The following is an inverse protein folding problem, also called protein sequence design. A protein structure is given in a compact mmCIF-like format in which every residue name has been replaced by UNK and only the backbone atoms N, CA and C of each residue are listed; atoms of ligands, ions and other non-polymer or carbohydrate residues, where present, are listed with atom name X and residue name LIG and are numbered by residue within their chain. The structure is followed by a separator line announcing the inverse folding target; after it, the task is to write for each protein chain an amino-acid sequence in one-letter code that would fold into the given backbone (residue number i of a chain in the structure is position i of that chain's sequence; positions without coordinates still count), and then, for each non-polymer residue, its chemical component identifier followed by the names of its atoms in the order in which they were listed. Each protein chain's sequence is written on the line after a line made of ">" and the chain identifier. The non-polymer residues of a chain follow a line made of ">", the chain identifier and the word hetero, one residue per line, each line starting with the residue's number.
data_IF_431364642460
#
_entry.id   IF_431364642460
#
_cell.length_a   1.000
_cell.length_b   1.000
_cell.length_c   1.000
_cell.angle_alpha   90.00
_cell.angle_beta   90.00
_cell.angle_gamma   90.00
#
_symmetry.space_group_name_H-M   'P 1'
#
loop_
_entity.id
_entity.type
_entity.pdbx_description
1 polymer ?
#
# COMPACT_ATOMS: atom_id res chain seq x y z
N UNK A 1 2.78 -1.25 -22.13
CA UNK A 1 2.44 -1.83 -20.58
C UNK A 1 0.70 -1.65 -20.88
N UNK A 2 0.11 -2.74 -20.09
CA UNK A 2 -1.84 -2.63 -20.15
C UNK A 2 -1.98 -2.57 -18.61
N UNK A 3 -2.96 -2.08 -18.13
CA UNK A 3 -3.42 -2.50 -16.94
C UNK A 3 -4.22 -4.27 -16.93
N UNK A 4 -3.95 -5.09 -15.97
CA UNK A 4 -4.90 -6.26 -16.31
C UNK A 4 -5.43 -6.52 -16.62
N UNK A 5 -6.83 -5.74 -16.33
CA UNK A 5 -8.08 -6.17 -16.85
C UNK A 5 -8.43 -5.74 -18.40
N UNK A 6 -7.38 -5.11 -18.97
CA UNK A 6 -6.90 -3.95 -20.25
C UNK A 6 -7.92 -3.03 -20.25
N UNK A 7 -8.35 -2.59 -19.50
CA UNK A 7 -9.71 -1.53 -19.39
C UNK A 7 -8.56 -0.01 -18.81
N UNK A 8 -9.25 0.81 -19.10
CA UNK A 8 -9.05 2.42 -18.92
C UNK A 8 -9.96 3.08 -18.49
N UNK A 9 -9.44 3.44 -17.07
CA UNK A 9 -10.85 3.99 -15.99
C UNK A 9 -11.00 5.87 -15.97
N UNK A 10 -10.36 6.44 -17.20
CA UNK A 10 -10.40 7.55 -17.06
C UNK A 10 -8.72 8.29 -16.28
N UNK A 11 -10.00 9.86 -15.89
CA UNK A 11 -8.78 10.45 -15.00
C UNK A 11 -9.05 9.64 -13.54
N UNK A 12 -8.44 9.33 -12.60
CA UNK A 12 -8.82 8.65 -11.53
C UNK A 12 -7.81 8.90 -10.39
N UNK A 13 -8.62 9.23 -9.36
CA UNK A 13 -7.67 9.73 -7.73
C UNK A 13 -6.34 8.73 -7.49
N UNK A 14 -5.40 9.21 -6.67
CA UNK A 14 -4.41 8.31 -6.58
C UNK A 14 -4.39 7.00 -5.70
N UNK A 15 -5.43 7.37 -5.15
CA UNK A 15 -6.14 6.27 -3.64
C UNK A 15 -6.76 5.35 -4.54
N UNK A 16 -7.54 5.75 -5.64
CA UNK A 16 -8.53 4.75 -6.21
C UNK A 16 -7.28 3.79 -7.09
N UNK A 17 -6.89 4.52 -7.91
CA UNK A 17 -5.25 3.97 -8.67
C UNK A 17 -4.50 2.46 -7.68
N UNK A 18 -3.94 3.34 -6.64
CA UNK A 18 -3.31 2.36 -5.58
C UNK A 18 -4.35 1.03 -4.64
N UNK A 19 -5.42 1.14 -4.33
CA UNK A 19 -6.62 0.56 -4.12
C UNK A 19 -7.43 -0.45 -5.27
N UNK A 20 -6.97 -0.40 -6.42
CA UNK A 20 -7.24 -0.88 -7.57
C UNK A 20 -5.57 -1.72 -8.46
N UNK A 21 -4.96 -1.33 -8.02
CA UNK A 21 -3.41 -1.31 -8.45
C UNK A 21 -3.29 -0.84 -9.56
N UNK A 22 -3.74 -0.17 -10.44
CA UNK A 22 -3.20 0.45 -11.42
C UNK A 22 -2.21 0.64 -11.72
N UNK A 23 -1.45 0.09 -13.22
CA UNK A 23 -0.25 -0.30 -13.89
C UNK A 23 0.33 1.26 -14.01
N UNK A 24 -0.75 1.77 -14.96
CA UNK A 24 -0.37 2.78 -15.83
C UNK A 24 -0.37 4.09 -14.61
N UNK A 25 -1.11 4.52 -14.01
CA UNK A 25 -1.24 5.50 -13.21
C UNK A 25 0.42 5.39 -11.89
N UNK A 26 0.73 4.20 -11.96
CA UNK A 26 2.29 3.72 -11.50
C UNK A 26 3.69 3.75 -12.21
N UNK A 27 2.89 3.67 -13.51
CA UNK A 27 4.20 4.11 -14.23
C UNK A 27 4.27 5.76 -14.64
N UNK A 28 3.40 6.51 -14.69
CA UNK A 28 2.96 7.50 -14.71
C UNK A 28 3.60 8.23 -13.69
N UNK A 29 3.35 7.85 -12.03
CA UNK A 29 3.99 8.39 -10.94
C UNK A 29 5.20 8.61 -11.01
N UNK A 30 5.95 7.27 -11.17
CA UNK A 30 7.55 7.12 -11.43
C UNK A 30 8.25 7.97 -12.54
N UNK A 31 7.79 8.00 -13.68
CA UNK A 31 8.32 9.12 -14.82
C UNK A 31 8.51 10.30 -14.04
N UNK A 32 7.06 10.96 -13.26
CA UNK A 32 6.80 12.15 -12.79
C UNK A 32 7.65 12.59 -11.66
N UNK A 33 7.93 11.83 -10.42
CA UNK A 33 8.77 11.83 -9.75
C UNK A 33 10.10 11.88 -10.15
N UNK A 34 10.72 10.54 -10.82
CA UNK A 34 11.60 10.51 -11.38
C UNK A 34 12.69 9.32 -10.75
N UNK A 35 13.15 8.44 -11.70
CA UNK A 35 13.85 7.30 -11.37
C UNK A 35 14.71 7.64 -10.23
N UNK A 36 16.05 8.32 -10.03
CA UNK A 36 17.00 8.32 -9.09
C UNK A 36 15.96 8.98 -7.64
N UNK A 37 14.88 9.70 -7.62
CA UNK A 37 14.00 9.59 -6.16
C UNK A 37 14.10 8.72 -5.95
N UNK A 38 12.95 7.89 -6.56
CA UNK A 38 12.26 6.57 -6.71
C UNK A 38 13.40 5.79 -6.19
N UNK A 39 14.64 5.72 -6.58
CA UNK A 39 15.84 5.04 -6.42
C UNK A 39 16.44 5.32 -4.83
N UNK A 40 16.56 6.80 -4.24
CA UNK A 40 17.02 7.22 -3.69
C UNK A 40 16.19 6.71 -1.85
N UNK A 41 14.58 6.84 -2.20
CA UNK A 41 13.25 6.63 -1.66
C UNK A 41 13.30 4.76 -1.42
N UNK A 42 13.88 3.56 -1.87
CA UNK A 42 13.56 2.76 -2.16
C UNK A 42 14.76 2.16 -1.31
N UNK A 43 15.89 2.81 -1.77
CA UNK A 43 17.16 2.29 -0.61
C UNK A 43 17.09 2.99 0.40
N UNK A 44 16.29 4.17 0.65
CA UNK A 44 15.78 4.60 2.41
C UNK A 44 15.14 3.16 3.03
N UNK A 45 14.54 2.55 2.95
CA UNK A 45 13.76 1.24 2.93
C UNK A 45 14.54 0.16 2.88
N UNK A 46 15.73 0.20 2.79
CA UNK A 46 16.23 -1.39 2.83
C UNK A 46 16.19 -2.16 1.51
N UNK A 47 15.73 -1.53 0.07
CA UNK A 47 15.62 -2.44 -0.86
C UNK A 47 16.59 -1.68 -1.75
N UNK A 48 17.59 -2.45 -2.06
CA UNK A 48 18.48 -1.68 -3.01
C UNK A 48 18.02 -2.43 -4.68
N UNK A 49 18.17 -1.55 -5.48
CA UNK A 49 17.91 -1.39 -6.69
C UNK A 49 19.15 -1.67 -7.86
N UNK A 50 19.36 -2.83 -8.53
CA UNK A 50 19.92 -3.04 -9.77
C UNK A 50 20.26 -2.11 -10.28
N UNK A 51 19.54 -1.30 -10.85
CA UNK A 51 19.65 -0.08 -11.42
C UNK A 51 18.29 1.46 -11.44
N UNK A 52 18.78 2.76 -12.15
CA UNK A 52 17.68 3.58 -11.69
C UNK A 52 16.50 3.26 -12.35
N UNK A 53 15.42 3.23 -11.15
CA UNK A 53 13.90 2.65 -11.46
C UNK A 53 13.48 3.61 -12.49
N UNK A 54 12.83 2.59 -13.66
CA UNK A 54 11.93 3.53 -14.60
C UNK A 54 11.13 2.51 -15.14
N UNK A 55 9.99 2.18 -15.88
CA UNK A 55 9.00 1.68 -16.94
C UNK A 55 8.61 0.88 -16.21
N UNK A 56 8.83 -0.54 -16.17
CA UNK A 56 8.47 -1.96 -15.67
C UNK A 56 9.16 -2.02 -14.03
N UNK A 57 9.71 -1.18 -13.73
CA UNK A 57 10.39 -1.23 -11.90
C UNK A 57 9.15 -0.51 -11.30
N UNK A 58 8.33 0.23 -12.13
CA UNK A 58 6.95 0.77 -11.70
C UNK A 58 6.22 -0.27 -11.21
N UNK A 59 6.22 -1.26 -11.68
CA UNK A 59 4.70 -2.69 -11.63
C UNK A 59 5.59 -3.76 -11.20
N UNK A 60 7.16 -3.88 -10.06
CA UNK A 60 7.81 -4.81 -10.03
C UNK A 60 9.25 -4.77 -10.06
N UNK A 61 9.59 -5.12 -9.12
CA UNK A 61 11.37 -5.36 -8.69
C UNK A 61 11.52 -6.43 -7.44
N UNK A 62 12.64 -7.46 -7.57
CA UNK A 62 13.09 -8.24 -6.68
C UNK A 62 12.91 -7.93 -5.36
N UNK A 63 12.45 -8.35 -4.56
CA UNK A 63 12.52 -8.40 -3.12
C UNK A 63 12.16 -9.22 -2.20
N UNK A 64 12.84 -9.95 -1.23
CA UNK A 64 12.64 -10.58 -0.07
C UNK A 64 11.22 -9.90 0.38
N UNK A 65 10.18 -11.37 1.15
CA UNK A 65 9.07 -11.16 2.18
C UNK A 65 9.98 -10.51 3.60
N UNK A 66 11.10 -10.38 3.91
CA UNK A 66 11.66 -9.71 4.84
C UNK A 66 11.91 -8.05 4.44
N UNK A 67 12.87 -8.20 3.49
CA UNK A 67 12.73 -6.36 2.77
C UNK A 67 11.40 -5.97 2.64
N UNK A 68 9.71 -6.25 2.29
CA UNK A 68 9.14 -5.98 2.19
C UNK A 68 8.37 -5.53 3.34
N UNK A 69 8.72 -6.70 4.20
CA UNK A 69 7.71 -6.43 5.58
C UNK A 69 8.47 -5.12 6.41
N UNK A 70 10.18 -5.07 6.15
CA UNK A 70 10.34 -3.69 6.79
C UNK A 70 10.01 -2.63 5.87
N UNK A 71 9.85 -2.32 5.16
CA UNK A 71 9.47 -1.61 4.04
C UNK A 71 8.40 -0.84 4.66
N UNK A 72 7.45 -1.88 4.67
CA UNK A 72 5.57 -1.61 5.16
C UNK A 72 6.07 -1.48 6.26
N UNK A 73 6.29 -1.83 7.08
CA UNK A 73 6.85 -1.23 8.91
C UNK A 73 7.18 -0.06 8.56
N UNK A 74 8.06 0.57 8.10
CA UNK A 74 8.38 1.87 8.05
C UNK A 74 7.22 3.10 7.75
N UNK A 75 6.85 2.12 6.95
CA UNK A 75 5.10 3.50 6.49
C UNK A 75 4.26 2.95 7.78
N UNK A 76 3.59 2.17 8.41
CA UNK A 76 3.25 1.47 9.76
C UNK A 76 3.69 2.09 10.68
N UNK A 77 4.79 3.08 11.01
CA UNK A 77 5.05 3.82 12.45
C UNK A 77 5.41 5.32 11.63
N UNK A 78 4.96 5.34 10.71
CA UNK A 78 4.99 6.72 11.17
C UNK A 78 6.44 7.33 10.36
N UNK A 79 6.75 6.36 9.39
CA UNK A 79 8.41 6.52 8.19
C UNK A 79 9.90 6.45 8.74
N UNK A 80 9.89 5.76 10.03
CA UNK A 80 11.00 5.03 10.44
C UNK A 80 11.15 3.58 9.70
N UNK A 81 12.44 3.58 9.18
CA UNK A 81 12.85 2.30 8.56
C UNK A 81 14.20 1.66 9.77
N UNK A 82 13.38 0.51 10.29
CA UNK A 82 14.36 -0.43 11.40
C UNK A 82 14.96 -1.64 10.31
N UNK A 83 16.11 -1.86 9.99
CA UNK A 83 16.76 -2.99 9.70
C UNK A 83 16.64 -3.74 10.17
N UNK A 84 16.17 -5.29 9.73
CA UNK A 84 15.52 -6.65 10.24
C UNK A 84 16.66 -7.08 11.22
N UNK A 85 16.18 -7.47 12.44
CA UNK A 85 17.11 -8.29 13.63
C UNK A 85 16.62 -9.24 14.36
N UNK A 86 17.64 -10.55 14.29
CA UNK A 86 16.61 -11.56 14.61
C UNK A 86 17.48 -11.42 15.99
N UNK A 87 18.12 -11.32 16.57
CA UNK A 87 19.33 -11.61 17.79
C UNK A 87 19.18 -10.24 18.66
N UNK A 88 18.09 -10.36 19.56
CA UNK A 88 18.35 -9.24 20.63
C UNK A 88 19.30 -9.34 21.80
N UNK A 89 19.87 -10.37 22.39
CA UNK A 89 21.07 -10.80 22.80
C UNK A 89 21.57 -12.02 23.07
N UNK A 90 22.97 -12.00 22.90
CA UNK A 90 23.80 -13.48 23.04
C UNK A 90 24.04 -12.99 24.52
N UNK A 91 24.38 -14.05 25.61
CA UNK A 91 24.77 -14.82 26.56
C UNK A 91 25.68 -15.90 26.76
N UNK A 92 27.00 -15.54 26.95
CA UNK A 92 28.18 -16.15 26.75
C UNK A 92 28.36 -17.58 27.52
N UNK A 93 29.09 -18.16 28.05
CA UNK A 93 29.39 -19.03 28.78
C UNK A 93 29.92 -18.75 29.66
N UNK A 94 30.96 -17.67 30.34
CA UNK A 94 31.61 -16.79 31.47
C UNK A 94 30.57 -15.84 32.00
N UNK A 95 29.10 -15.81 30.97
CA UNK A 95 28.35 -14.95 31.68
C UNK A 95 27.75 -13.48 30.98
N UNK A 96 29.15 -13.01 30.35
CA UNK A 96 28.83 -11.98 29.59
C UNK A 96 27.79 -11.76 28.82
N UNK A 97 26.87 -10.38 28.25
CA UNK A 97 25.85 -10.78 28.18
C UNK A 97 26.27 -9.68 26.98
N UNK A 98 26.09 -9.55 26.07
CA UNK A 98 26.01 -8.78 24.72
C UNK A 98 24.52 -8.48 23.77
N UNK A 99 23.58 -7.39 24.24
CA UNK A 99 22.59 -6.84 23.90
C UNK A 99 22.51 -5.73 22.11
N UNK A 100 21.91 -6.11 21.58
CA UNK A 100 21.89 -5.57 20.33
C UNK A 100 20.43 -5.30 20.23
N UNK A 101 20.52 -4.26 19.52
CA UNK A 101 19.97 -2.91 19.17
C UNK A 101 19.65 -2.21 17.97
N UNK A 102 18.75 -2.12 17.41
CA UNK A 102 18.26 -1.53 16.01
C UNK A 102 18.58 -0.01 15.77
N UNK A 103 19.17 0.76 15.37
CA UNK A 103 19.00 1.98 15.61
C UNK A 103 17.92 2.13 13.94
N UNK A 104 16.52 3.20 14.08
CA UNK A 104 16.11 3.46 13.18
C UNK A 104 16.59 4.64 12.17
N UNK A 105 16.16 4.58 11.18
CA UNK A 105 16.32 5.82 9.76
C UNK A 105 14.74 5.93 9.54
N UNK A 106 14.93 7.62 9.44
CA UNK A 106 13.92 8.05 8.63
C UNK A 106 14.14 8.17 7.31
N UNK A 107 13.02 7.05 6.80
CA UNK A 107 12.84 6.86 5.31
C UNK A 107 11.73 7.99 4.94
N UNK A 108 10.65 8.59 5.19
CA UNK A 108 9.79 8.89 4.89
C UNK A 108 9.05 9.53 5.70
N UNK A 109 8.54 11.21 5.58
CA UNK A 109 7.54 12.23 6.63
C UNK A 109 6.64 11.52 7.04
N UNK A 110 5.92 11.66 7.93
CA UNK A 110 4.84 11.82 8.67
C UNK A 110 3.36 11.36 8.00
N UNK A 111 3.46 12.06 7.34
CA UNK A 111 2.62 13.15 6.23
C UNK A 111 2.46 12.45 5.18
N UNK A 112 3.67 11.67 4.15
CA UNK A 112 3.50 10.42 3.63
C UNK A 112 3.79 8.99 4.16
N UNK A 113 3.90 8.88 5.51
CA UNK A 113 3.63 7.43 5.67
C UNK A 113 1.93 7.33 6.14
N UNK A 114 1.09 8.28 6.69
CA UNK A 114 -0.48 8.34 6.97
C UNK A 114 -0.94 8.17 5.57
N UNK A 115 -0.69 9.27 4.57
CA UNK A 115 -1.90 9.17 3.61
C UNK A 115 -1.63 7.59 2.81
N UNK A 116 -0.49 7.20 2.85
CA UNK A 116 0.27 5.98 2.17
C UNK A 116 -0.77 4.80 3.46
N UNK A 117 -0.31 4.76 4.33
CA UNK A 117 -1.47 3.78 5.08
C UNK A 117 -2.99 4.25 4.55
N UNK A 118 -3.29 5.03 4.94
CA UNK A 118 -4.77 5.85 4.97
C UNK A 118 -5.27 5.39 3.14
N UNK A 119 -4.65 5.23 2.44
CA UNK A 119 -5.31 5.02 1.09
C UNK A 119 -4.71 3.47 0.99
N UNK A 120 -3.68 2.56 1.26
CA UNK A 120 -3.53 1.26 1.50
C UNK A 120 -4.88 0.53 2.14
N UNK A 121 -5.52 1.09 2.88
CA UNK A 121 -7.18 1.00 4.05
C UNK A 121 -7.94 0.19 3.18
N UNK A 122 -8.15 1.04 1.71
CA UNK A 122 -9.01 0.76 0.98
C UNK A 122 -8.67 -0.30 -0.01
N UNK A 123 -7.29 -0.78 0.05
CA UNK A 123 -7.06 -2.41 -0.53
C UNK A 123 -7.56 -3.55 -0.04
N UNK A 124 -7.91 -3.85 0.96
CA UNK A 124 -9.10 -4.76 1.61
C UNK A 124 -10.32 -4.37 1.67
N UNK A 125 -11.36 -3.32 1.20
CA UNK A 125 -11.98 -2.94 1.28
C UNK A 125 -13.02 -3.83 0.06
N UNK A 126 -14.30 -4.14 0.31
CA UNK A 126 -14.88 -5.17 -0.89
C UNK A 126 -14.85 -4.05 -2.07
N UNK A 127 -14.69 -5.48 -3.06
CA UNK A 127 -14.83 -4.71 -4.62
C UNK A 127 -13.06 -4.38 -4.74
N UNK A 128 -12.42 -4.65 -3.44
CA UNK A 128 -10.32 -4.20 -3.97
C UNK A 128 -10.12 -5.21 -4.20
N UNK A 129 -8.46 -4.94 -4.22
CA UNK A 129 -7.77 -6.20 -4.57
C UNK A 129 -7.50 -6.79 -4.10
N UNK A 130 -7.64 -7.18 -2.04
CA UNK A 130 -6.81 -7.58 -1.56
C UNK A 130 -8.48 -7.89 -0.38
N UNK A 131 -9.58 -8.15 -1.11
CA UNK A 131 -10.38 -7.83 0.05
C UNK A 131 -10.74 -9.10 1.04
N UNK A 132 -9.80 -10.69 1.22
CA UNK A 132 -9.99 -11.68 1.44
C UNK A 132 -8.73 -11.24 2.55
N UNK A 133 -7.80 -10.28 2.61
CA UNK A 133 -7.39 -9.94 3.61
C UNK A 133 -7.91 -9.51 4.72
N UNK A 134 -9.01 -8.80 4.64
CA UNK A 134 -9.83 -8.26 5.45
C UNK A 134 -10.29 -9.31 6.76
N UNK A 135 -9.66 -8.41 8.29
CA UNK A 135 -10.15 -9.13 9.85
C UNK A 135 -11.16 -7.84 10.41
N UNK A 136 -12.32 -8.09 10.76
CA UNK A 136 -13.29 -8.10 11.65
C UNK A 136 -12.59 -7.30 12.27
N UNK A 137 -13.15 -6.00 12.55
CA UNK A 137 -12.71 -5.23 14.02
C UNK A 137 -11.19 -5.02 13.88
N UNK A 138 -10.47 -5.25 12.87
CA UNK A 138 -8.95 -4.72 13.35
C UNK A 138 -8.48 -3.41 12.06
N UNK A 139 -8.07 -2.46 12.84
CA UNK A 139 -7.01 -1.42 11.86
C UNK A 139 -5.83 -1.96 11.42
N UNK A 140 -5.78 -2.19 10.05
CA UNK A 140 -4.79 -2.72 9.09
C UNK A 140 -5.01 -1.93 7.72
N UNK A 141 -3.66 -2.38 7.08
CA UNK A 141 -3.66 -1.65 5.63
C UNK A 141 -2.71 -2.65 5.28
N UNK A 142 -2.96 -2.38 3.83
CA UNK A 142 -2.20 -3.51 2.91
C UNK A 142 -1.85 -3.42 1.87
N UNK A 143 -1.06 -3.94 0.61
CA UNK A 143 -1.11 -4.37 -0.47
C UNK A 143 -1.32 -5.58 -1.40
N UNK A 144 -1.95 -5.62 -2.43
CA UNK A 144 -1.75 -7.14 -2.85
C UNK A 144 -0.38 -6.80 -4.53
N UNK A 145 0.15 -7.43 -4.70
CA UNK A 145 0.98 -7.86 -5.75
C UNK A 145 1.06 -8.82 -6.53
N UNK A 146 1.00 -8.75 -8.07
CA UNK A 146 0.73 -10.31 -9.01
C UNK A 146 1.52 -9.64 -9.89
N UNK A 147 2.32 -10.65 -10.59
CA UNK A 147 3.47 -11.13 -11.46
C UNK A 147 2.65 -12.45 -12.40
N UNK A 148 2.51 -11.05 -13.63
CA UNK A 148 2.11 -11.71 -15.09
C UNK A 148 3.64 -12.80 -15.60
N UNK A 149 3.22 -13.29 -16.24
CA UNK A 149 3.78 -14.11 -17.24
C UNK A 149 4.29 -13.06 -18.27
N UNK A 150 5.67 -13.63 -19.28
CA UNK A 150 5.49 -12.62 -20.23
C UNK A 150 4.80 -12.66 -21.33
N UNK A 151 3.97 -12.33 -22.21
CA UNK A 151 2.88 -12.71 -23.19
C UNK A 151 3.44 -14.02 -23.90
N UNK A 152 4.68 -14.34 -24.17
CA UNK A 152 5.30 -15.27 -25.28
C UNK A 152 5.80 -16.37 -24.29
N UNK A 153 5.04 -16.43 -22.96
CA UNK A 153 5.49 -17.61 -22.32
C UNK A 153 4.32 -19.05 -22.28
N UNK A 154 3.77 -18.74 -23.22
CA UNK A 154 2.73 -19.79 -23.42
C UNK A 154 1.78 -19.92 -22.20
N UNK A 155 1.68 -19.22 -21.39
CA UNK A 155 0.73 -19.26 -20.23
C UNK A 155 -0.87 -19.04 -20.69
N UNK A 156 -1.39 -20.16 -19.96
CA UNK A 156 -3.02 -19.58 -19.63
C UNK A 156 -3.39 -18.23 -19.48
N UNK A 157 -4.31 -17.67 -20.03
CA UNK A 157 -4.98 -16.19 -19.93
C UNK A 157 -5.18 -16.45 -18.31
N UNK A 158 -4.58 -15.10 -17.84
CA UNK A 158 -4.45 -14.58 -16.36
C UNK A 158 -3.60 -15.39 -15.59
N UNK A 159 -2.82 -15.93 -15.73
CA UNK A 159 -1.22 -16.77 -15.23
C UNK A 159 -1.07 -16.03 -14.67
N UNK A 160 -0.64 -16.09 -13.57
CA UNK A 160 0.64 -15.29 -12.55
C UNK A 160 2.06 -16.55 -11.93
N UNK A 161 2.75 -15.73 -11.90
CA UNK A 161 4.06 -16.38 -11.27
C UNK A 161 4.54 -16.16 -10.27
N UNK A 162 3.84 -15.24 -9.39
CA UNK A 162 3.74 -14.80 -7.87
C UNK A 162 2.51 -13.70 -7.79
N UNK A 163 2.41 -14.41 -6.23
CA UNK A 163 1.33 -13.44 -5.65
C UNK A 163 1.62 -13.13 -4.29
N UNK A 164 1.29 -11.77 -4.33
CA UNK A 164 1.79 -11.39 -2.92
C UNK A 164 0.11 -11.04 -1.94
N UNK A 165 0.88 -10.55 -0.83
CA UNK A 165 -0.04 -9.26 0.30
C UNK A 165 1.22 -8.78 1.29
N UNK A 166 1.25 -7.91 1.52
CA UNK A 166 1.84 -7.33 2.82
C UNK A 166 0.61 -6.36 3.34
N UNK A 167 0.91 -6.59 4.39
CA UNK A 167 -0.17 -6.35 5.22
C UNK A 167 0.37 -5.92 6.47
N UNK A 168 -0.19 -4.97 7.91
CA UNK A 168 -0.02 -4.23 8.63
C UNK A 168 -0.99 -3.83 9.51
N UNK A 169 -0.57 -4.04 10.73
CA UNK A 169 -0.82 -3.15 11.88
C UNK A 169 0.04 -1.94 12.60
N UNK A 170 -0.15 -1.18 13.43
CA UNK A 170 0.70 -0.60 14.46
C UNK A 170 1.64 -1.69 15.05
N UNK A 171 1.19 -2.63 15.62
CA UNK A 171 2.38 -3.64 16.05
C UNK A 171 2.85 -4.92 15.05
N UNK A 172 1.94 -4.91 14.46
CA UNK A 172 3.03 -6.41 13.54
C UNK A 172 2.92 -5.78 11.76
N UNK A 173 4.12 -6.08 11.01
CA UNK A 173 3.70 -6.33 9.53
C UNK A 173 4.05 -7.65 8.84
N UNK A 174 3.44 -8.16 8.52
CA UNK A 174 3.44 -9.05 7.52
C UNK A 174 3.21 -9.11 6.28
N UNK A 175 4.37 -9.54 5.50
CA UNK A 175 4.23 -9.95 3.85
C UNK A 175 4.35 -11.31 3.93
N UNK A 176 3.29 -12.29 2.38
CA UNK A 176 3.08 -13.23 2.29
C UNK A 176 3.44 -13.16 1.13
N UNK A 177 4.13 -14.03 0.38
CA UNK A 177 4.34 -14.55 -1.12
C UNK A 177 3.97 -16.05 -1.25
N UNK A 178 3.70 -16.25 -2.16
CA UNK A 178 3.00 -17.74 -3.31
C UNK A 178 3.66 -17.82 -4.53
N UNK A 179 4.37 -18.68 -5.06
CA UNK A 179 4.61 -18.95 -5.75
C UNK A 179 5.13 -20.32 -6.19
N UNK A 180 6.13 -20.62 -7.12
CA UNK A 180 6.42 -22.39 -7.89
C UNK A 180 8.30 -21.77 -7.91
N UNK A 181 8.64 -22.64 -6.81
CA UNK A 181 10.19 -22.77 -7.38
C UNK A 181 11.14 -22.90 -8.88
N UNK A 182 9.87 -23.69 -9.89
CA UNK A 182 10.35 -23.57 -11.20
C UNK A 182 8.97 -22.61 -12.01
N UNK A 183 8.64 -21.72 -12.01
CA UNK A 183 7.74 -21.07 -12.22
C UNK A 183 7.67 -21.39 -14.10
N UNK A 184 8.69 -21.61 -14.72
CA UNK A 184 8.55 -22.30 -16.00
C UNK A 184 7.50 -23.16 -16.56
N UNK A 185 7.19 -23.86 -15.85
CA UNK A 185 6.60 -25.44 -15.53
C UNK A 185 5.06 -25.31 -14.84
N UNK A 186 4.78 -24.37 -13.86
CA UNK A 186 3.63 -24.61 -13.22
C UNK A 186 3.05 -23.01 -13.27
N UNK A 187 1.83 -22.38 -13.23
CA UNK A 187 1.28 -21.17 -12.24
C UNK A 187 0.61 -21.06 -11.67
N UNK A 188 0.04 -19.69 -10.99
CA UNK A 188 -0.89 -19.62 -10.35
C UNK A 188 -2.11 -19.34 -10.81
N UNK A 189 -3.28 -20.43 -11.02
CA UNK A 189 -4.61 -20.30 -11.55
C UNK A 189 -5.21 -18.94 -10.72
N UNK A 190 -6.05 -18.45 -11.87
CA UNK A 190 -7.10 -17.33 -11.41
C UNK A 190 -7.52 -17.60 -9.66
N UNK A 191 -8.16 -18.69 -9.72
CA UNK A 191 -8.69 -19.04 -8.23
C UNK A 191 -7.75 -19.28 -6.53
N UNK A 192 -6.53 -18.94 -7.34
CA UNK A 192 -5.49 -19.13 -6.26
C UNK A 192 -5.04 -18.04 -5.62
N UNK A 193 -5.36 -17.13 -6.83
CA UNK A 193 -3.75 -15.46 -6.78
C UNK A 193 -4.08 -15.00 -5.34
N UNK A 194 -5.51 -15.08 -4.63
CA UNK A 194 -5.74 -14.98 -3.33
C UNK A 194 -5.46 -15.25 -1.96
N UNK A 195 -4.72 -16.19 -2.25
CA UNK A 195 -3.97 -17.20 -1.27
C UNK A 195 -2.94 -16.10 -0.35
N UNK A 196 -2.09 -15.49 -0.78
CA UNK A 196 -1.49 -14.41 0.12
C UNK A 196 -2.45 -13.90 1.30
N UNK A 197 -3.29 -12.94 0.61
CA UNK A 197 -4.39 -12.30 1.67
C UNK A 197 -5.14 -13.53 2.63
N UNK A 198 -5.47 -14.55 2.16
CA UNK A 198 -6.15 -15.63 2.89
C UNK A 198 -5.23 -15.87 4.27
N UNK A 199 -3.59 -16.29 3.81
CA UNK A 199 -2.71 -16.64 4.80
C UNK A 199 -2.49 -15.15 5.77
N UNK A 200 -2.41 -14.26 5.30
CA UNK A 200 -1.97 -13.18 6.00
C UNK A 200 -3.12 -13.35 6.91
N UNK A 201 -4.84 -13.02 6.80
CA UNK A 201 -5.75 -12.80 7.20
C UNK A 201 -5.98 -13.77 9.04
N UNK A 202 -5.36 -15.39 7.78
CA UNK A 202 -5.29 -16.03 9.24
C UNK A 202 -4.09 -15.92 10.60
N UNK A 203 -2.75 -15.43 9.66
CA UNK A 203 -1.56 -15.33 10.67
C UNK A 203 -1.70 -14.01 11.86
N UNK A 204 -2.13 -12.98 10.73
CA UNK A 204 -2.50 -11.47 11.45
C UNK A 204 -3.73 -11.32 12.44
N UNK A 205 -4.79 -12.26 12.32
CA UNK A 205 -5.78 -12.54 13.70
C UNK A 205 -5.35 -13.34 14.56
N UNK A 206 -4.52 -14.05 14.41
CA UNK A 206 -3.44 -15.25 15.34
C UNK A 206 -2.51 -14.23 16.50
N UNK A 207 -1.34 -13.32 15.50
CA UNK A 207 -1.09 -12.69 15.86
C UNK A 207 -1.23 -11.45 17.11
N UNK A 208 -2.73 -10.79 16.58
CA UNK A 208 -3.01 -9.59 17.03
C UNK A 208 -3.60 -10.17 18.22
N UNK A 209 -3.76 -11.50 18.85
CA UNK A 209 -4.43 -11.77 20.12
C UNK A 209 -4.23 -11.12 21.33
N UNK A 210 -4.86 -10.63 22.54
CA UNK A 210 -3.71 -9.79 23.30
C UNK A 210 -2.88 -8.53 22.52
N UNK A 211 -3.14 -7.88 21.63
CA UNK A 211 -2.19 -6.87 21.13
C UNK A 211 -3.07 -5.45 21.37
N UNK A 212 -2.04 -4.35 21.22
CA UNK A 212 -3.27 -2.93 20.85
C UNK A 212 -3.12 -3.05 19.32
N UNK A 213 -5.15 -2.60 19.70
CA UNK A 213 -5.44 -2.29 18.16
C UNK A 213 -6.24 -1.17 18.02
N UNK A 214 -4.96 0.18 17.68
CA UNK A 214 -5.64 1.18 17.41
C UNK A 214 -5.16 1.80 15.99
N UNK A 215 -6.03 2.95 15.64
CA UNK A 215 -6.02 3.28 14.30
C UNK A 215 -4.84 4.11 14.39
N UNK A 216 -4.18 4.55 13.13
CA UNK A 216 -3.39 5.64 12.89
C UNK A 216 -4.16 6.96 13.01
N UNK A 217 -3.61 8.43 13.58
CA UNK A 217 -4.15 8.99 13.89
C UNK A 217 -3.79 10.36 12.86
N UNK A 218 -4.01 10.91 12.03
CA UNK A 218 -3.58 11.94 11.32
C UNK A 218 -2.60 13.00 12.24
N UNK A 219 -1.56 13.11 11.40
CA UNK A 219 -0.52 14.16 11.67
C UNK A 219 -1.01 15.57 11.61
N UNK A 220 -0.33 16.85 11.92
CA UNK A 220 -0.99 18.21 11.76
C UNK A 220 -0.15 18.51 10.80
N UNK A 221 0.67 17.79 10.31
CA UNK A 221 1.17 18.42 8.74
C UNK A 221 0.52 17.70 7.42
N UNK A 222 -1.16 16.96 7.68
CA UNK A 222 -1.73 17.22 6.51
C UNK A 222 -3.27 17.98 7.17
N UNK A 223 -3.98 17.79 5.67
CA UNK A 223 -5.58 18.44 6.25
C UNK A 223 -6.42 17.53 5.51
N UNK A 224 -7.59 17.27 5.82
CA UNK A 224 -8.57 16.28 5.22
C UNK A 224 -9.38 17.16 4.36
N UNK A 225 -9.26 16.83 3.08
CA UNK A 225 -10.33 16.90 1.98
C UNK A 225 -11.47 16.54 1.90
N UNK A 226 -12.66 16.75 1.82
CA UNK A 226 -13.80 16.06 1.20
C UNK A 226 -14.43 16.14 -0.15
N UNK A 227 -14.18 14.53 -0.91
CA UNK A 227 -14.41 14.48 -2.30
C UNK A 227 -15.40 14.04 -2.64
N UNK A 228 -16.66 14.16 -2.41
CA UNK A 228 -18.14 13.47 -2.41
C UNK A 228 -17.91 12.62 -0.98
N UNK A 229 -18.36 11.29 -1.08
CA UNK A 229 -18.33 10.56 0.21
C UNK A 229 -17.25 10.02 0.52
N UNK A 230 -15.71 10.49 0.11
CA UNK A 230 -14.63 9.88 0.25
C UNK A 230 -13.96 11.13 1.28
N UNK A 231 -13.21 10.88 2.33
CA UNK A 231 -11.85 11.64 3.10
C UNK A 231 -10.50 11.07 2.20
N UNK A 232 -10.12 12.37 1.45
CA UNK A 232 -8.77 12.37 1.10
C UNK A 232 -7.80 13.26 2.01
N UNK A 233 -6.65 12.70 2.09
CA UNK A 233 -5.07 13.69 2.50
C UNK A 233 -4.81 14.36 2.03
N UNK A 234 -4.15 15.81 1.94
CA UNK A 234 -3.04 16.77 1.34
C UNK A 234 -2.28 16.91 2.28
N UNK A 235 -0.99 17.01 2.07
CA UNK A 235 -0.19 17.76 3.42
C UNK A 235 -0.72 19.58 3.11
N UNK A 236 -0.43 19.65 4.29
CA UNK A 236 -0.79 21.30 4.93
C UNK A 236 -0.16 21.87 4.10
N UNK A 237 -0.15 23.01 3.76
CA UNK A 237 0.29 24.20 2.81
C UNK A 237 1.25 23.42 1.52
N UNK A 238 0.72 22.59 1.31
CA UNK A 238 1.20 22.26 -0.28
C UNK A 238 0.62 23.13 -1.38
N UNK A 239 1.61 23.76 -2.34
CA UNK A 239 1.53 23.94 -3.26
C UNK A 239 1.44 22.78 -4.56
N UNK A 240 0.28 22.29 -4.90
CA UNK A 240 0.13 21.48 -6.14
C UNK A 240 -1.00 22.12 -7.11
N UNK A 241 -0.66 21.51 -8.48
CA UNK A 241 -1.44 21.46 -9.24
C UNK A 241 -1.91 19.99 -9.79
N UNK A 242 -3.25 19.61 -10.43
CA UNK A 242 -3.75 19.07 -11.39
C UNK A 242 -3.44 18.94 -12.60
N UNK A 243 -2.27 19.78 -13.37
CA UNK A 243 -1.64 19.79 -14.17
C UNK A 243 -3.01 19.93 -14.91
N UNK A 244 -3.67 20.53 -14.68
CA UNK A 244 -4.96 21.13 -15.41
C UNK A 244 -6.20 19.94 -16.15
N UNK A 245 -5.53 19.15 -15.41
CA UNK A 245 -6.04 17.70 -15.85
C UNK A 245 -7.86 18.12 -15.16
N UNK A 246 -8.89 17.39 -15.73
CA UNK A 246 -10.57 17.39 -14.98
C UNK A 246 -10.27 17.29 -13.80
N UNK A 247 -11.55 17.75 -13.00
CA UNK A 247 -11.79 16.87 -11.34
C UNK A 247 -12.36 15.75 -11.57
N UNK A 248 -12.26 14.88 -10.67
CA UNK A 248 -11.97 13.45 -10.47
C UNK A 248 -13.29 13.73 -9.51
N UNK A 249 -14.47 13.09 -9.43
CA UNK A 249 -15.25 12.40 -8.18
C UNK A 249 -14.26 10.95 -7.80
N UNK A 250 -14.01 10.92 -6.23
CA UNK A 250 -13.20 9.60 -6.23
C UNK A 250 -14.87 8.86 -5.97
N UNK A 251 -14.28 7.83 -6.75
CA UNK A 251 -15.26 6.46 -6.63
C UNK A 251 -15.45 6.10 -5.01
N UNK A 252 -16.77 6.00 -4.31
CA UNK A 252 -16.82 5.66 -2.99
C UNK A 252 -16.53 4.15 -3.04
N UNK A 253 -15.35 3.99 -2.32
CA UNK A 253 -15.01 2.66 -1.79
C UNK A 253 -15.31 2.40 -0.41
N UNK A 254 -16.12 1.97 -0.20
CA UNK A 254 -17.07 1.87 0.78
C UNK A 254 -16.82 1.76 2.23
N UNK A 255 -17.00 2.77 3.15
CA UNK A 255 -16.81 3.09 4.81
C UNK A 255 -15.54 3.95 4.85
N UNK A 256 -15.42 5.23 4.39
CA UNK A 256 -15.22 6.32 5.38
C UNK A 256 -15.95 7.24 5.14
N UNK A 257 -16.91 7.44 6.03
CA UNK A 257 -17.74 9.16 6.38
C UNK A 257 -17.14 9.74 6.58
N UNK A 258 -17.10 11.27 6.22
CA UNK A 258 -17.15 12.54 6.92
C UNK A 258 -16.62 12.66 8.42
N UNK A 259 -17.76 12.15 8.75
CA UNK A 259 -18.07 11.88 10.51
C UNK A 259 -17.18 10.77 11.15
N UNK A 260 -16.28 10.14 10.45
CA UNK A 260 -15.41 9.24 10.74
C UNK A 260 -14.36 9.88 11.15
N UNK A 261 -13.84 10.69 9.80
CA UNK A 261 -12.42 11.59 10.28
C UNK A 261 -12.76 12.41 11.08
N UNK A 262 -14.19 12.71 11.71
CA UNK A 262 -14.26 14.03 12.57
C UNK A 262 -14.60 15.20 12.25
N UNK A 263 -14.83 15.20 10.20
CA UNK A 263 -15.44 16.14 9.46
C UNK A 263 -16.26 16.88 9.93
N UNK A 264 -16.61 17.78 10.10
CA UNK A 264 -18.56 18.13 10.43
C UNK A 264 -18.40 18.85 8.53
N UNK A 265 -19.55 17.79 7.91
CA UNK A 265 -19.42 18.03 5.90
C UNK A 265 -21.01 18.91 6.44
N UNK A 266 -20.44 20.02 6.03
CA UNK A 266 -21.25 21.39 5.91
C UNK A 266 -20.68 22.34 5.43
N UNK A 267 -20.40 21.86 3.87
CA UNK A 267 -20.01 22.61 2.78
C UNK A 267 -20.46 22.39 1.71
N UNK A 268 -20.96 23.23 0.48
CA UNK A 268 -21.49 22.63 -0.58
C UNK A 268 -22.81 21.86 -0.74
N UNK A 269 -23.70 21.97 -0.54
CA UNK A 269 -25.10 22.02 -1.26
C UNK A 269 -25.40 23.22 -1.78
N UNK A 270 -25.08 23.17 -3.11
CA UNK A 270 -25.54 24.68 -4.07
C UNK A 270 -26.65 24.03 -4.81
N UNK A 271 -27.91 24.86 -4.06
CA UNK A 271 -29.13 25.02 -4.13
C UNK A 271 -29.32 25.36 -5.51
N UNK A 272 -30.37 24.80 -6.49
CA UNK A 272 -30.72 25.16 -7.41
C UNK A 272 -32.49 25.26 -6.83
N UNK A 273 -32.50 26.48 -6.62
CA UNK A 273 -33.99 27.26 -7.02
C UNK A 273 -34.32 27.45 -7.93
N UNK A 274 -34.92 26.33 -9.08
CA UNK A 274 -35.83 26.87 -10.25
C UNK A 274 -37.13 27.74 -9.73
N UNK A 275 -36.83 28.51 -9.18
CA UNK A 275 -38.22 29.21 -9.29
C UNK A 275 -38.79 29.55 -11.08
N UNK A 276 -39.85 29.44 -11.30
CA UNK A 276 -41.06 29.91 -12.79
C UNK A 276 -42.14 30.75 -11.68
N UNK A 277 -42.30 31.39 -11.95
CA UNK A 277 -43.73 32.04 -12.29
C UNK A 277 -44.18 31.37 -13.34
#
# INVERSE_FOLDING_TARGET
>A
VYNWDKKYMGNITMRTALTQSRNIPAIRTLEEVGGSNAEKFVNGLGITTNSTPGGSMAIGIDVSTEQEAAAFGAVANGGVYYKPTYISKIVTADGKTLSYTSSGTRAMKTSTAFMLTDMMKGVIKPNATAADAAISGLYQAGKSGLVAYADDAGMPDKAISDAWFTGYTKSYTLSVWTGFDVPSKNYIPWTEQDLPAQYYAKVMAYAMQNKSNTDWAAPDTVTAKVKGNIVEYEVKDASWSNGGLPSVNSIAQSGETPSEAGINANSSSTGSTTGNN
#
